data_IF_092920543393
#
_entry.id   IF_092920543393
#
_cell.length_a   1.000
_cell.length_b   1.000
_cell.length_c   1.000
_cell.angle_alpha   90.00
_cell.angle_beta   90.00
_cell.angle_gamma   90.00
#
_symmetry.space_group_name_H-M   'P 1'
#
loop_
_entity.id
_entity.type
_entity.pdbx_description
1 polymer ?
#
# COMPACT_ATOMS: atom_id res chain seq x y z
N UNK A 1 13.13 -6.26 14.08
CA UNK A 1 13.39 -6.57 15.45
C UNK A 1 13.92 -7.88 15.60
N UNK A 2 15.52 -8.27 15.92
CA UNK A 2 15.77 -9.86 15.36
C UNK A 2 15.28 -10.46 16.60
N UNK A 3 14.74 -11.61 16.62
CA UNK A 3 14.44 -12.78 17.80
C UNK A 3 14.91 -14.21 17.34
N UNK A 4 15.16 -14.83 18.95
CA UNK A 4 14.65 -16.10 19.17
C UNK A 4 13.86 -17.02 18.09
N UNK A 5 14.51 -18.02 17.21
CA UNK A 5 13.68 -18.67 16.48
C UNK A 5 12.07 -18.99 17.09
N UNK A 6 11.36 -18.94 16.72
CA UNK A 6 10.12 -20.37 16.75
C UNK A 6 10.16 -21.03 15.70
N UNK A 7 10.21 -22.48 16.09
CA UNK A 7 10.03 -23.81 15.10
C UNK A 7 8.81 -24.27 15.20
N UNK A 8 7.84 -23.93 14.38
CA UNK A 8 6.49 -24.54 14.72
C UNK A 8 6.65 -26.01 13.72
N UNK A 9 7.80 -26.55 13.21
CA UNK A 9 8.04 -27.56 12.62
C UNK A 9 7.45 -28.62 13.77
N UNK A 10 6.73 -29.57 13.13
CA UNK A 10 6.38 -30.54 14.06
C UNK A 10 5.37 -30.47 15.44
N UNK A 11 4.52 -28.85 14.69
CA UNK A 11 4.04 -28.83 15.73
C UNK A 11 2.51 -28.30 15.08
N UNK A 12 1.52 -28.92 15.61
CA UNK A 12 -0.38 -28.70 15.41
C UNK A 12 -0.94 -27.60 15.97
N UNK A 13 -0.63 -26.10 14.99
CA UNK A 13 -1.43 -24.94 15.07
C UNK A 13 -2.90 -25.32 15.87
N UNK A 14 -3.12 -24.12 16.92
CA UNK A 14 -4.14 -24.07 17.28
C UNK A 14 -5.58 -23.45 16.45
N UNK A 15 -4.79 -23.17 15.05
CA UNK A 15 -5.92 -22.35 14.30
C UNK A 15 -4.85 -22.09 12.97
N UNK A 16 -5.58 -21.77 12.06
CA UNK A 16 -4.96 -21.47 10.69
C UNK A 16 -5.81 -20.36 9.92
N UNK A 17 -5.73 -19.40 9.50
CA UNK A 17 -6.28 -18.77 8.09
C UNK A 17 -5.61 -18.33 7.09
N UNK A 18 -5.57 -17.83 6.01
CA UNK A 18 -5.22 -17.71 4.75
C UNK A 18 -3.53 -17.27 4.98
N UNK A 19 -3.72 -16.04 5.71
CA UNK A 19 -2.27 -15.44 5.87
C UNK A 19 -0.96 -16.19 6.84
N UNK A 20 -1.66 -16.90 8.24
CA UNK A 20 -1.03 -16.88 9.07
C UNK A 20 -1.55 -18.54 9.65
N UNK A 21 -0.61 -18.88 10.75
CA UNK A 21 -0.82 -20.29 11.32
C UNK A 21 -0.38 -19.67 12.75
N UNK A 22 -1.35 -20.14 14.31
CA UNK A 22 -1.40 -19.85 15.18
C UNK A 22 -1.05 -21.31 16.17
N UNK A 23 0.04 -21.03 16.94
CA UNK A 23 0.34 -21.72 17.83
C UNK A 23 0.55 -21.22 19.03
N UNK A 24 0.52 -21.98 20.08
CA UNK A 24 0.79 -21.67 21.43
C UNK A 24 2.56 -21.43 21.74
N UNK A 25 2.29 -20.66 22.26
CA UNK A 25 3.66 -20.45 22.84
C UNK A 25 4.34 -21.18 23.59
N UNK A 26 5.60 -22.32 23.23
CA UNK A 26 5.84 -23.15 24.09
C UNK A 26 6.32 -22.70 25.31
N UNK A 27 7.09 -21.39 25.57
CA UNK A 27 7.53 -21.24 26.99
C UNK A 27 6.44 -20.44 27.59
N UNK A 28 5.46 -20.20 27.25
CA UNK A 28 4.31 -19.28 27.62
C UNK A 28 3.03 -19.42 27.09
N UNK A 29 2.14 -20.30 28.00
CA UNK A 29 0.81 -21.12 27.93
C UNK A 29 -0.16 -20.19 27.83
N UNK A 30 -0.06 -19.26 28.07
CA UNK A 30 -0.87 -17.72 27.71
C UNK A 30 -0.48 -16.43 27.04
N UNK A 31 0.35 -17.07 25.88
CA UNK A 31 0.77 -16.42 24.72
C UNK A 31 -0.15 -17.57 23.70
N UNK A 32 0.01 -17.08 22.36
CA UNK A 32 0.14 -17.09 21.23
C UNK A 32 1.37 -17.09 20.00
N UNK A 33 1.73 -17.49 19.32
CA UNK A 33 2.48 -17.14 18.23
C UNK A 33 2.02 -17.37 16.94
N UNK A 34 1.46 -16.20 16.53
CA UNK A 34 1.58 -16.14 15.04
C UNK A 34 2.61 -16.51 14.14
N UNK A 35 2.95 -17.39 13.08
CA UNK A 35 3.74 -17.54 12.13
C UNK A 35 3.07 -16.87 10.60
N UNK A 36 3.26 -16.10 9.96
CA UNK A 36 3.15 -15.57 8.90
C UNK A 36 3.55 -16.69 7.41
N UNK A 37 2.60 -17.18 6.91
CA UNK A 37 2.80 -18.30 5.72
C UNK A 37 3.87 -17.42 4.91
N UNK A 38 4.52 -18.89 4.50
CA UNK A 38 5.64 -18.56 3.17
C UNK A 38 5.17 -17.47 2.18
N UNK A 39 4.06 -17.87 1.46
CA UNK A 39 3.02 -17.46 0.61
C UNK A 39 2.60 -16.32 0.58
N UNK A 40 2.22 -15.69 1.60
CA UNK A 40 2.05 -14.52 2.14
C UNK A 40 2.74 -13.16 2.43
N UNK A 41 2.18 -12.25 1.74
CA UNK A 41 2.63 -10.67 1.83
C UNK A 41 3.18 -10.55 3.23
N UNK A 42 4.52 -10.32 3.02
CA UNK A 42 5.62 -10.24 3.87
C UNK A 42 5.45 -8.59 5.00
N UNK A 43 5.69 -8.34 5.91
CA UNK A 43 5.55 -6.77 6.31
C UNK A 43 7.02 -6.47 6.35
N UNK A 44 7.40 -5.33 5.78
CA UNK A 44 9.11 -4.67 6.07
C UNK A 44 8.99 -4.67 7.72
N UNK A 45 10.55 -4.61 8.20
CA UNK A 45 11.09 -4.44 9.62
C UNK A 45 10.40 -3.36 10.38
N UNK A 46 10.15 -2.47 9.67
CA UNK A 46 9.28 -0.70 10.14
C UNK A 46 7.76 -1.22 10.35
N UNK A 47 7.10 -1.68 9.20
CA UNK A 47 5.82 -2.28 9.64
C UNK A 47 5.79 -3.30 10.92
N UNK A 48 6.47 -4.46 10.66
CA UNK A 48 6.44 -5.42 11.68
C UNK A 48 6.61 -4.37 13.22
N UNK A 49 7.57 -3.47 13.66
CA UNK A 49 7.42 -2.60 14.50
C UNK A 49 6.39 -1.91 14.36
N UNK A 50 5.91 -1.01 13.23
CA UNK A 50 4.81 -0.36 13.46
C UNK A 50 3.35 -0.93 14.09
N UNK A 51 3.31 -2.35 13.66
CA UNK A 51 2.04 -2.94 14.37
C UNK A 51 2.71 -3.52 15.50
N UNK A 52 3.37 -3.73 16.38
CA UNK A 52 3.87 -3.90 17.80
C UNK A 52 2.66 -2.55 18.33
N UNK A 53 3.66 -1.38 17.66
CA UNK A 53 3.27 0.10 18.70
C UNK A 53 1.64 -0.16 18.32
N UNK A 54 1.35 -0.16 17.04
CA UNK A 54 -0.82 0.29 16.95
C UNK A 54 -1.50 -0.76 17.69
N UNK A 55 -0.80 -1.78 17.73
CA UNK A 55 -1.78 -3.33 18.26
C UNK A 55 -1.47 -2.69 20.04
N UNK A 56 -0.10 -2.15 20.25
CA UNK A 56 -0.02 -1.72 21.76
C UNK A 56 -1.51 -1.09 22.10
N UNK A 57 -1.39 0.22 21.15
CA UNK A 57 -2.12 1.46 21.55
C UNK A 57 -3.65 0.91 21.80
N UNK A 58 -3.64 -0.16 20.52
CA UNK A 58 -5.21 -0.77 20.59
C UNK A 58 -6.00 -1.20 22.18
N UNK A 59 -4.70 -1.84 21.88
CA UNK A 59 -4.88 -2.71 23.81
C UNK A 59 -4.98 -1.92 24.65
N UNK A 60 -4.34 -1.11 25.15
CA UNK A 60 -4.10 0.36 25.85
C UNK A 60 -5.59 0.87 25.95
N UNK A 61 -6.24 1.26 24.52
CA UNK A 61 -7.31 1.88 24.23
C UNK A 61 -8.24 0.98 24.76
N UNK A 62 -8.52 0.15 24.79
CA UNK A 62 -9.70 -1.02 24.48
C UNK A 62 -9.11 -2.61 25.16
N UNK A 63 -8.48 -2.53 26.21
CA UNK A 63 -8.21 -4.05 27.32
C UNK A 63 -8.56 -5.14 27.30
N UNK A 64 -10.00 -4.93 27.32
CA UNK A 64 -11.24 -5.85 27.51
C UNK A 64 -11.88 -6.83 26.25
N UNK A 65 -11.43 -5.99 24.91
CA UNK A 65 -11.37 -5.96 23.36
C UNK A 65 -10.50 -6.42 22.70
N UNK A 66 -9.11 -6.05 22.79
CA UNK A 66 -8.10 -6.18 21.86
C UNK A 66 -7.09 -7.05 23.10
N UNK A 67 -6.50 -8.44 22.39
CA UNK A 67 -5.18 -8.94 23.14
C UNK A 67 -4.40 -8.37 23.17
N UNK A 68 -3.44 -8.48 24.39
CA UNK A 68 -2.25 -7.79 24.35
C UNK A 68 -1.44 -8.38 23.08
N UNK A 69 -0.27 -7.57 22.95
CA UNK A 69 0.82 -7.94 22.21
C UNK A 69 2.12 -7.75 22.39
N UNK A 70 2.83 -8.89 22.80
CA UNK A 70 4.26 -9.26 23.49
C UNK A 70 5.43 -8.61 22.38
N UNK A 71 4.96 -8.94 21.01
CA UNK A 71 6.35 -8.72 20.31
C UNK A 71 5.59 -8.96 18.51
N UNK A 72 6.01 -8.23 17.65
CA UNK A 72 6.27 -8.88 16.53
C UNK A 72 7.37 -8.52 15.66
N UNK A 73 8.36 -9.59 14.55
CA UNK A 73 9.21 -9.52 14.34
C UNK A 73 9.97 -10.80 13.66
N UNK A 74 10.95 -10.46 12.78
CA UNK A 74 11.50 -11.20 11.86
C UNK A 74 12.77 -12.53 12.30
N UNK A 75 12.43 -13.48 11.53
CA UNK A 75 13.85 -14.40 12.10
C UNK A 75 15.13 -14.28 11.03
N UNK A 76 15.56 -14.77 11.11
CA UNK A 76 17.41 -14.45 10.49
C UNK A 76 17.11 -15.45 9.32
N UNK A 77 16.36 -16.35 8.93
CA UNK A 77 15.43 -16.89 7.81
C UNK A 77 14.49 -16.50 7.15
N UNK A 78 13.89 -15.35 7.22
CA UNK A 78 12.99 -14.23 6.89
C UNK A 78 11.58 -15.37 7.65
N UNK A 79 11.30 -15.43 8.67
CA UNK A 79 9.93 -16.01 8.81
C UNK A 79 9.74 -15.29 9.80
N UNK A 80 8.29 -14.16 9.88
CA UNK A 80 7.44 -13.27 10.72
C UNK A 80 6.60 -13.88 11.53
N UNK A 81 7.10 -13.28 12.71
CA UNK A 81 6.29 -13.94 13.71
C UNK A 81 5.80 -12.57 14.95
N UNK A 82 4.49 -13.07 15.48
CA UNK A 82 3.80 -11.90 15.98
C UNK A 82 3.26 -12.78 17.61
N UNK A 83 4.08 -12.38 18.38
CA UNK A 83 3.51 -13.02 20.35
C UNK A 83 2.43 -12.14 20.45
N UNK A 84 1.48 -13.01 20.56
CA UNK A 84 -0.08 -11.91 21.33
C UNK A 84 -0.17 -12.82 22.54
N UNK A 85 -1.54 -12.02 23.19
CA UNK A 85 -2.05 -12.77 24.65
C UNK A 85 -3.25 -13.89 23.83
N UNK A 86 -2.95 -15.27 24.47
CA UNK A 86 -4.39 -15.76 24.23
C UNK A 86 -5.82 -15.67 24.78
N UNK A 87 -6.44 -15.98 24.15
CA UNK A 87 -7.74 -14.95 24.57
C UNK A 87 -8.46 -17.32 24.48
N UNK A 88 -9.68 -17.17 24.90
CA UNK A 88 -10.29 -18.50 25.19
C UNK A 88 -11.29 -18.28 23.82
N UNK A 89 -11.07 -19.13 23.26
CA UNK A 89 -12.69 -18.90 22.15
C UNK A 89 -13.85 -19.73 22.35
N UNK A 90 -15.10 -19.00 21.77
CA UNK A 90 -16.27 -19.34 22.04
C UNK A 90 -16.36 -20.89 21.08
N UNK A 91 -17.59 -21.95 21.46
CA UNK A 91 -17.75 -22.66 20.72
C UNK A 91 -17.86 -22.42 19.58
N UNK A 92 -18.32 -21.25 18.87
CA UNK A 92 -18.99 -20.69 17.20
C UNK A 92 -17.32 -20.70 16.67
N UNK A 93 -16.48 -20.02 17.37
CA UNK A 93 -15.16 -19.53 16.67
C UNK A 93 -14.26 -21.48 17.13
N UNK A 94 -14.27 -22.06 17.82
CA UNK A 94 -13.34 -23.06 18.04
C UNK A 94 -14.29 -23.94 17.00
N UNK A 95 -15.21 -24.22 16.31
CA UNK A 95 -15.91 -25.04 15.23
C UNK A 95 -15.06 -24.31 14.31
N UNK A 96 -15.46 -23.29 13.42
CA UNK A 96 -14.45 -22.75 12.88
C UNK A 96 -13.15 -22.85 12.33
N UNK A 97 -12.48 -23.22 13.15
CA UNK A 97 -11.13 -23.41 13.37
C UNK A 97 -10.59 -25.16 13.18
N UNK A 98 -11.59 -25.74 13.58
CA UNK A 98 -11.73 -27.06 13.44
C UNK A 98 -11.96 -27.64 11.78
N UNK A 99 -13.20 -26.66 10.99
CA UNK A 99 -13.66 -27.14 10.27
C UNK A 99 -12.49 -26.65 8.94
N UNK A 100 -12.03 -25.51 9.34
CA UNK A 100 -10.66 -25.22 8.59
C UNK A 100 -9.48 -26.23 8.23
N UNK A 101 -9.39 -26.95 9.74
CA UNK A 101 -7.93 -27.35 9.84
C UNK A 101 -8.12 -29.32 9.51
N UNK A 102 -9.49 -29.42 10.00
CA UNK A 102 -9.89 -31.16 9.79
C UNK A 102 -10.79 -31.40 8.70
N UNK A 103 -11.23 -30.45 8.28
CA UNK A 103 -12.62 -30.51 7.05
C UNK A 103 -13.76 -30.50 8.01
N UNK A 104 -14.84 -29.43 7.40
CA UNK A 104 -16.32 -29.48 7.79
C UNK A 104 -17.16 -28.61 7.53
N UNK A 105 -18.42 -28.11 7.88
CA UNK A 105 -19.01 -27.51 6.83
C UNK A 105 -18.94 -25.74 7.94
N UNK A 106 -17.57 -24.90 7.58
CA UNK A 106 -17.74 -23.91 7.79
C UNK A 106 -18.33 -22.83 7.82
N UNK A 107 -19.32 -22.64 7.07
CA UNK A 107 -20.71 -21.91 6.57
C UNK A 107 -21.67 -22.46 7.81
N UNK A 108 -21.63 -23.68 8.64
CA UNK A 108 -22.45 -23.83 9.83
C UNK A 108 -21.83 -23.38 11.09
N UNK A 109 -20.47 -23.28 10.74
CA UNK A 109 -19.92 -22.88 12.64
C UNK A 109 -19.76 -21.44 12.22
N UNK A 110 -19.84 -20.62 11.13
CA UNK A 110 -19.46 -19.27 11.22
C UNK A 110 -21.46 -18.45 11.58
N UNK A 111 -22.14 -19.38 11.18
CA UNK A 111 -23.71 -18.96 11.78
C UNK A 111 -23.67 -19.09 13.30
N UNK A 112 -23.24 -19.85 13.97
CA UNK A 112 -23.08 -20.10 15.24
C UNK A 112 -22.59 -18.98 15.99
N UNK A 113 -21.10 -18.80 15.65
CA UNK A 113 -20.36 -17.65 15.65
C UNK A 113 -21.29 -16.56 15.64
N UNK A 114 -21.99 -15.89 14.90
CA UNK A 114 -22.82 -15.18 14.30
C UNK A 114 -23.58 -14.99 15.44
N UNK A 115 -23.75 -16.17 16.19
CA UNK A 115 -25.70 -15.77 16.96
C UNK A 115 -24.61 -15.54 18.25
N UNK A 116 -23.55 -16.26 18.75
CA UNK A 116 -23.03 -15.61 19.94
C UNK A 116 -22.29 -14.22 20.04
N UNK A 117 -22.00 -13.98 18.99
CA UNK A 117 -21.14 -12.67 18.92
C UNK A 117 -22.31 -11.47 19.48
N UNK A 118 -23.39 -12.14 18.53
CA UNK A 118 -24.83 -11.05 18.51
C UNK A 118 -24.62 -9.14 18.08
N UNK A 119 -24.92 -8.82 18.50
CA UNK A 119 -24.28 -7.35 18.27
C UNK A 119 -23.18 -6.81 18.65
N UNK A 120 -21.95 -8.00 19.68
CA UNK A 120 -21.10 -7.02 20.10
C UNK A 120 -19.78 -7.22 19.04
N UNK A 121 -19.77 -7.92 17.92
CA UNK A 121 -18.84 -7.67 17.24
C UNK A 121 -18.57 -6.44 16.35
N UNK A 122 -20.34 -6.00 15.99
CA UNK A 122 -20.76 -4.92 15.44
C UNK A 122 -20.47 -3.73 16.00
N UNK A 123 -20.63 -3.50 17.31
CA UNK A 123 -20.30 -2.24 18.43
C UNK A 123 -18.87 -2.61 18.55
N UNK A 124 -18.04 -2.99 18.59
CA UNK A 124 -16.26 -3.41 19.14
C UNK A 124 -16.04 -2.83 17.53
N UNK A 125 -16.33 -3.04 16.15
CA UNK A 125 -16.30 -2.62 15.02
C UNK A 125 -16.53 -0.84 14.89
N UNK A 126 -17.24 -0.35 15.29
CA UNK A 126 -17.55 1.31 16.09
C UNK A 126 -16.68 1.62 17.10
N UNK A 127 -16.29 1.30 17.75
CA UNK A 127 -15.15 1.53 18.50
C UNK A 127 -13.90 1.43 18.37
N UNK A 128 -13.56 0.33 17.36
CA UNK A 128 -12.15 0.56 16.25
C UNK A 128 -12.38 1.65 15.50
N UNK A 129 -13.19 1.77 15.30
CA UNK A 129 -13.72 3.09 14.16
C UNK A 129 -12.99 4.58 14.72
N UNK A 130 -14.02 4.43 15.90
CA UNK A 130 -14.14 5.62 16.56
C UNK A 130 -12.60 6.25 17.22
N UNK A 131 -11.34 5.18 17.50
CA UNK A 131 -9.94 5.02 17.31
C UNK A 131 -9.20 5.10 16.80
N UNK A 132 -9.86 5.21 15.38
CA UNK A 132 -8.87 5.32 14.15
C UNK A 132 -8.23 4.18 13.21
N UNK A 133 -9.17 2.60 14.01
CA UNK A 133 -8.88 1.69 13.56
C UNK A 133 -9.94 1.35 12.31
N UNK A 134 -10.67 1.84 11.67
CA UNK A 134 -11.57 1.49 11.06
C UNK A 134 -11.44 0.59 9.96
N UNK A 135 -10.11 1.01 9.18
CA UNK A 135 -9.21 0.61 7.94
C UNK A 135 -8.73 -0.51 7.97
N UNK A 136 -8.26 -0.91 9.85
CA UNK A 136 -7.86 -2.57 10.03
C UNK A 136 -9.07 -3.24 10.11
N UNK A 137 -10.26 -3.33 10.06
CA UNK A 137 -11.26 -4.12 10.39
C UNK A 137 -11.61 -4.47 9.08
N UNK A 138 -11.83 -5.64 8.77
CA UNK A 138 -12.69 -6.60 7.76
C UNK A 138 -13.90 -7.02 8.68
N UNK A 139 -14.70 -6.07 8.73
CA UNK A 139 -16.28 -6.07 9.55
C UNK A 139 -17.15 -7.46 8.60
N UNK A 140 -16.42 -8.42 7.22
CA UNK A 140 -17.63 -9.10 7.04
C UNK A 140 -16.51 -10.68 7.76
N UNK A 141 -15.53 -10.35 8.07
CA UNK A 141 -14.78 -11.79 8.75
C UNK A 141 -14.64 -12.05 10.01
N UNK A 142 -16.10 -12.58 10.46
CA UNK A 142 -16.24 -12.73 11.69
C UNK A 142 -15.68 -14.22 12.23
N UNK A 143 -14.77 -14.63 12.26
CA UNK A 143 -13.51 -15.35 11.71
C UNK A 143 -12.48 -14.75 12.93
N UNK A 144 -12.17 -13.27 12.68
CA UNK A 144 -11.47 -12.66 13.62
C UNK A 144 -11.87 -12.03 15.02
N UNK A 145 -13.21 -12.42 15.13
CA UNK A 145 -13.93 -12.16 16.21
C UNK A 145 -14.16 -13.34 17.47
N UNK A 146 -14.22 -13.23 18.77
CA UNK A 146 -14.40 -14.60 19.38
C UNK A 146 -15.33 -13.49 20.85
N UNK A 147 -15.75 -14.53 21.31
CA UNK A 147 -15.98 -13.82 23.05
C UNK A 147 -15.68 -14.79 23.88
N UNK A 148 -15.05 -14.06 25.07
CA UNK A 148 -14.65 -14.89 25.99
C UNK A 148 -15.91 -15.31 27.08
N UNK A 149 -15.32 -16.06 28.45
CA UNK A 149 -16.69 -16.44 28.89
C UNK A 149 -17.10 -15.33 29.72
N UNK A 150 -16.59 -14.17 29.99
CA UNK A 150 -17.21 -13.01 30.36
C UNK A 150 -18.30 -12.31 29.63
N UNK A 151 -17.87 -12.84 28.64
CA UNK A 151 -19.19 -12.57 27.34
C UNK A 151 -18.63 -10.76 26.82
N UNK A 152 -17.30 -10.83 26.56
CA UNK A 152 -17.09 -9.85 26.25
C UNK A 152 -16.07 -10.01 24.83
N UNK A 153 -16.71 -9.33 23.41
CA UNK A 153 -16.41 -9.86 22.28
C UNK A 153 -14.58 -9.22 22.35
N UNK A 154 -14.14 -9.90 21.28
CA UNK A 154 -12.21 -9.50 21.42
C UNK A 154 -12.30 -9.70 19.62
N UNK A 155 -11.56 -8.92 19.19
CA UNK A 155 -10.97 -8.81 17.74
C UNK A 155 -9.70 -9.90 17.93
N UNK A 156 -9.07 -11.01 17.20
CA UNK A 156 -7.70 -11.28 17.40
C UNK A 156 -7.18 -11.09 16.36
N UNK A 157 -6.84 -10.11 15.64
CA UNK A 157 -5.88 -9.49 14.21
C UNK A 157 -4.97 -8.63 15.04
N UNK A 158 -4.32 -8.37 14.35
CA UNK A 158 -3.42 -7.45 14.88
C UNK A 158 -2.85 -6.23 13.52
N UNK A 159 -2.97 -5.07 14.16
CA UNK A 159 -3.32 -3.54 13.25
C UNK A 159 -1.69 -3.43 12.65
N UNK A 160 -2.24 -3.65 10.95
CA UNK A 160 -1.22 -2.79 10.35
C UNK A 160 -1.13 -1.49 9.97
N UNK A 161 -0.13 -0.45 10.70
CA UNK A 161 -0.23 0.84 10.47
C UNK A 161 0.21 1.69 9.10
N UNK A 162 0.54 0.79 8.04
CA UNK A 162 0.48 0.98 6.38
C UNK A 162 0.98 0.32 5.33
N UNK A 163 0.51 0.26 4.46
CA UNK A 163 0.79 -0.68 3.32
C UNK A 163 1.55 0.00 2.26
N UNK A 164 1.92 -0.69 1.17
CA UNK A 164 2.22 0.31 0.12
C UNK A 164 1.09 -0.10 -0.83
N UNK A 165 0.68 1.06 -1.65
CA UNK A 165 -0.62 1.63 -2.50
C UNK A 165 -0.51 0.44 -3.23
N UNK A 166 -2.12 -0.01 -3.49
CA UNK A 166 -2.53 -0.94 -4.74
C UNK A 166 -2.12 -0.70 -6.05
N UNK A 167 -1.91 1.60 -6.00
CA UNK A 167 -2.40 1.88 -7.26
C UNK A 167 -0.55 2.68 -7.63
N UNK A 168 -0.08 2.81 -6.91
CA UNK A 168 1.35 3.47 -6.89
C UNK A 168 2.37 2.67 -5.71
N UNK A 169 2.53 1.74 -6.23
CA UNK A 169 3.96 1.31 -5.35
C UNK A 169 5.17 1.85 -5.12
N UNK A 170 5.31 3.45 -5.38
CA UNK A 170 5.79 4.19 -4.40
C UNK A 170 5.14 4.78 -3.38
N UNK A 171 3.92 4.58 -2.91
CA UNK A 171 3.42 5.63 -1.83
C UNK A 171 2.93 4.69 -0.86
N UNK A 172 3.18 4.94 0.25
CA UNK A 172 2.73 4.36 1.36
C UNK A 172 1.05 5.11 1.82
N UNK A 173 0.12 3.79 1.52
CA UNK A 173 -1.58 4.04 2.62
C UNK A 173 -1.16 3.71 3.67
N UNK A 174 -1.30 5.12 4.52
CA UNK A 174 -1.91 4.76 5.93
C UNK A 174 -3.08 4.16 6.38
N UNK A 175 -2.82 3.03 7.73
CA UNK A 175 -4.00 2.44 7.79
C UNK A 175 -5.07 2.37 8.84
N UNK A 176 -4.47 3.90 9.83
CA UNK A 176 -5.21 4.65 11.19
C UNK A 176 -5.02 6.04 10.85
N UNK A 177 -6.45 6.35 10.99
CA UNK A 177 -6.63 8.27 11.25
C UNK A 177 -5.96 8.75 12.63
N UNK A 178 -4.86 9.44 12.46
CA UNK A 178 -4.07 9.72 13.37
C UNK A 178 -5.00 11.14 14.49
N UNK A 179 -5.60 11.61 13.62
CA UNK A 179 -6.41 12.48 14.53
C UNK A 179 -7.43 12.26 15.65
N UNK A 180 -8.57 10.72 15.30
CA UNK A 180 -9.01 10.36 15.38
C UNK A 180 -8.07 9.29 17.25
N UNK A 181 -6.94 8.75 16.88
CA UNK A 181 -6.16 7.75 17.88
C UNK A 181 -5.33 9.01 18.72
N UNK A 182 -5.15 10.32 18.38
CA UNK A 182 -4.96 10.86 19.58
C UNK A 182 -6.14 11.98 20.23
N UNK A 183 -7.50 11.81 19.56
CA UNK A 183 -8.12 12.29 20.60
C UNK A 183 -8.91 11.14 21.55
N UNK A 184 -8.60 10.14 20.82
CA UNK A 184 -8.55 8.68 22.02
C UNK A 184 -7.69 8.46 22.94
N UNK A 185 -6.58 9.08 22.77
CA UNK A 185 -5.53 8.63 23.77
C UNK A 185 -5.89 10.14 24.33
N UNK A 186 -6.16 10.95 24.27
CA UNK A 186 -6.25 11.97 24.77
C UNK A 186 -7.32 11.77 26.03
N UNK A 187 -8.53 11.59 26.17
CA UNK A 187 -9.40 10.52 26.56
C UNK A 187 -8.92 9.95 27.90
N UNK A 188 -7.95 9.00 28.07
CA UNK A 188 -7.28 8.19 28.84
C UNK A 188 -7.61 8.86 29.70
N UNK A 189 -8.09 8.29 31.40
CA UNK A 189 -7.81 9.02 32.46
C UNK A 189 -6.33 8.73 33.58
N UNK A 190 -5.79 7.52 32.61
CA UNK A 190 -4.38 7.39 33.79
C UNK A 190 -3.36 7.89 32.75
N UNK A 191 -2.29 9.18 33.06
CA UNK A 191 -1.59 9.60 32.72
C UNK A 191 -0.47 8.57 32.19
N UNK A 192 0.06 8.02 33.03
CA UNK A 192 1.11 7.06 32.36
C UNK A 192 0.71 6.05 31.39
N UNK A 193 -0.12 5.68 31.01
CA UNK A 193 -0.93 4.88 29.61
C UNK A 193 -0.90 6.50 29.02
N UNK A 194 -1.47 7.04 29.00
CA UNK A 194 -1.58 8.07 28.33
C UNK A 194 -0.22 8.41 27.27
N UNK A 195 1.03 8.90 28.40
CA UNK A 195 2.46 9.27 27.47
C UNK A 195 2.78 7.91 26.94
N UNK A 196 2.87 7.17 27.54
CA UNK A 196 3.09 5.46 26.72
C UNK A 196 2.65 5.34 25.52
N UNK A 197 1.04 5.54 25.18
CA UNK A 197 0.15 5.16 24.06
C UNK A 197 1.18 6.44 22.84
N UNK A 198 1.42 8.16 23.62
CA UNK A 198 1.77 8.81 22.69
C UNK A 198 3.06 8.60 22.09
N UNK A 199 3.95 8.18 22.69
CA UNK A 199 5.56 7.42 22.81
C UNK A 199 5.20 6.30 21.35
N UNK A 200 4.42 5.72 21.52
CA UNK A 200 3.86 4.74 20.80
C UNK A 200 3.42 5.20 19.39
N UNK A 201 2.76 6.24 19.50
CA UNK A 201 2.02 7.04 18.44
C UNK A 201 3.26 7.59 17.25
N UNK A 202 4.03 8.39 18.51
CA UNK A 202 5.28 9.18 17.79
C UNK A 202 6.09 8.27 16.97
N UNK A 203 6.78 7.03 17.69
CA UNK A 203 7.93 6.13 17.57
C UNK A 203 6.59 5.71 15.97
N UNK A 204 5.26 5.46 15.53
CA UNK A 204 4.91 5.02 14.28
C UNK A 204 4.98 5.62 12.99
N UNK A 205 4.94 6.97 13.59
CA UNK A 205 5.00 7.92 12.75
C UNK A 205 6.80 8.47 12.40
N UNK A 206 7.53 8.65 12.91
CA UNK A 206 8.59 8.31 12.56
C UNK A 206 9.25 7.29 12.10
N UNK A 207 8.50 5.72 12.17
CA UNK A 207 8.81 5.20 11.24
C UNK A 207 8.46 4.47 9.70
N UNK A 208 7.43 5.57 9.77
CA UNK A 208 6.38 5.57 8.33
C UNK A 208 7.42 6.79 7.72
N UNK A 209 7.87 7.58 8.17
CA UNK A 209 8.61 8.73 7.85
C UNK A 209 10.09 8.21 7.01
N UNK A 210 10.81 7.41 7.86
CA UNK A 210 11.96 6.27 7.58
C UNK A 210 11.40 5.10 6.65
N UNK A 211 10.29 4.76 6.27
CA UNK A 211 9.99 3.75 5.35
C UNK A 211 9.96 4.54 4.02
N UNK A 212 8.94 5.55 3.71
CA UNK A 212 9.21 6.25 2.68
C UNK A 212 10.00 6.99 2.35
N UNK A 213 11.07 7.28 3.12
CA UNK A 213 12.64 7.85 2.89
C UNK A 213 13.27 6.67 2.14
N UNK A 214 12.95 4.92 2.60
CA UNK A 214 13.57 4.12 2.01
C UNK A 214 12.98 3.57 0.30
N UNK A 215 11.60 3.77 0.50
CA UNK A 215 10.88 3.53 -0.55
C UNK A 215 11.30 4.26 -1.41
N UNK A 216 11.11 5.92 -1.40
CA UNK A 216 11.91 7.03 -2.82
C UNK A 216 13.50 6.65 -2.54
N UNK A 217 14.15 6.42 -2.19
CA UNK A 217 15.57 6.20 -2.11
C UNK A 217 15.72 4.70 -3.36
N UNK A 218 14.86 3.95 -3.22
CA UNK A 218 15.07 2.60 -4.01
C UNK A 218 14.18 3.30 -5.34
N UNK A 219 13.19 4.10 -5.68
CA UNK A 219 12.78 4.69 -6.86
C UNK A 219 13.79 4.92 -7.77
N UNK A 220 14.23 6.24 -6.68
CA UNK A 220 15.29 7.08 -7.70
C UNK A 220 16.37 6.21 -8.00
N UNK A 221 16.72 4.89 -7.23
CA UNK A 221 18.13 4.47 -7.44
C UNK A 221 17.44 3.29 -8.77
N UNK A 222 16.39 3.06 -9.19
CA UNK A 222 15.71 1.99 -10.13
C UNK A 222 15.18 3.11 -11.49
N UNK A 223 15.56 3.83 -11.28
CA UNK A 223 15.47 5.22 -12.74
C UNK A 223 16.21 5.38 -13.52
N UNK A 224 16.02 4.60 -14.83
CA UNK A 224 17.00 4.75 -16.12
C UNK A 224 17.85 6.79 -16.12
N UNK A 225 18.79 6.31 -16.45
CA UNK A 225 19.59 7.53 -16.73
C UNK A 225 18.80 8.39 -18.37
N UNK A 226 18.05 9.36 -18.18
CA UNK A 226 17.48 10.19 -18.83
C UNK A 226 18.10 11.03 -20.23
N UNK A 227 19.63 11.14 -20.04
CA UNK A 227 20.19 11.89 -20.97
C UNK A 227 20.59 11.46 -22.26
N UNK A 228 20.69 10.16 -22.23
CA UNK A 228 20.68 9.34 -23.82
C UNK A 228 19.18 9.29 -24.45
N UNK A 229 17.85 9.00 -23.89
CA UNK A 229 16.54 9.67 -24.27
C UNK A 229 16.56 10.99 -25.01
N UNK A 230 16.58 11.79 -23.83
CA UNK A 230 17.14 13.46 -24.08
C UNK A 230 17.54 14.14 -25.38
N UNK A 231 18.88 13.70 -25.26
CA UNK A 231 19.70 13.99 -26.39
C UNK A 231 19.24 12.86 -27.67
N UNK A 232 18.65 11.88 -27.77
CA UNK A 232 18.42 11.44 -28.89
C UNK A 232 16.89 12.03 -29.68
N UNK A 233 15.81 12.82 -28.44
CA UNK A 233 14.87 13.64 -29.02
C UNK A 233 15.18 14.50 -29.24
N UNK A 234 16.26 15.36 -28.51
CA UNK A 234 16.64 16.66 -29.25
C UNK A 234 17.29 16.60 -30.05
N UNK A 235 17.82 15.48 -30.49
CA UNK A 235 18.96 15.59 -32.38
C UNK A 235 17.53 15.06 -32.96
N UNK A 236 16.10 14.63 -32.73
CA UNK A 236 14.94 14.38 -33.67
C UNK A 236 14.18 16.11 -33.94
N UNK A 237 14.16 16.73 -32.91
CA UNK A 237 13.48 17.46 -32.82
C UNK A 237 13.98 18.89 -33.27
N UNK A 238 15.68 19.13 -32.96
CA UNK A 238 16.75 20.32 -33.67
C UNK A 238 16.47 20.55 -34.99
N UNK A 239 16.61 20.01 -35.99
CA UNK A 239 16.69 20.66 -37.31
C UNK A 239 14.99 20.51 -38.06
N UNK A 240 14.39 20.46 -37.03
CA UNK A 240 12.74 20.50 -37.51
C UNK A 240 11.84 21.73 -36.80
N UNK A 241 13.12 22.34 -35.39
CA UNK A 241 12.34 23.62 -35.09
C UNK A 241 13.28 24.44 -35.38
N UNK A 242 14.01 24.79 -36.29
CA UNK A 242 14.53 25.92 -37.06
C UNK A 242 13.83 27.15 -37.59
N UNK A 243 14.03 28.10 -37.68
CA UNK A 243 13.21 29.33 -38.12
C UNK A 243 12.75 29.28 -39.65
N UNK A 244 13.60 28.06 -39.78
CA UNK A 244 13.46 28.47 -41.83
C UNK A 244 12.54 26.97 -42.06
N UNK A 245 12.93 25.92 -41.30
CA UNK A 245 11.84 25.04 -40.94
C UNK A 245 10.14 25.02 -40.76
N UNK A 246 9.79 25.96 -39.38
CA UNK A 246 8.94 25.77 -39.52
C UNK A 246 8.38 27.11 -40.33
N UNK A 247 8.70 28.02 -41.04
CA UNK A 247 8.06 28.90 -41.77
C UNK A 247 7.91 28.49 -42.96
N UNK A 248 8.79 27.49 -43.31
CA UNK A 248 8.35 26.41 -44.30
C UNK A 248 7.06 25.54 -44.08
N UNK A 249 6.81 24.60 -43.18
CA UNK A 249 5.85 24.03 -42.82
C UNK A 249 4.29 24.72 -42.10
N UNK A 250 4.50 26.15 -41.85
CA UNK A 250 3.80 27.19 -41.80
C UNK A 250 3.10 27.64 -42.83
N UNK A 251 4.03 27.43 -43.91
CA UNK A 251 3.10 27.98 -45.48
C UNK A 251 2.49 27.27 -46.36
N UNK A 252 2.67 26.07 -45.58
CA UNK A 252 1.62 24.88 -46.22
C UNK A 252 0.28 25.48 -46.21
N UNK A 253 -0.75 25.64 -46.91
CA UNK A 253 -2.39 25.99 -46.39
C UNK A 253 -3.12 24.84 -47.11
N UNK A 254 -3.07 24.47 -48.15
CA UNK A 254 -3.69 23.62 -48.92
C UNK A 254 -3.67 22.06 -49.10
N UNK A 255 -4.50 21.13 -48.95
CA UNK A 255 -4.43 19.50 -49.10
C UNK A 255 -3.19 19.04 -50.32
N UNK A 256 -3.51 19.77 -51.58
CA UNK A 256 -2.24 19.47 -52.51
C UNK A 256 -1.10 19.59 -52.14
N UNK A 257 -0.86 21.35 -51.44
CA UNK A 257 1.15 20.92 -50.79
C UNK A 257 1.17 20.20 -49.65
N UNK A 258 0.49 20.49 -49.09
CA UNK A 258 0.03 19.21 -47.81
C UNK A 258 0.51 17.96 -48.22
N UNK A 259 0.21 17.76 -49.32
CA UNK A 259 0.60 15.92 -49.68
C UNK A 259 2.00 15.67 -50.95
N UNK A 260 2.17 17.50 -51.52
CA UNK A 260 2.80 17.48 -51.99
C UNK A 260 4.70 18.05 -51.52
N UNK A 261 4.50 18.27 -50.36
CA UNK A 261 5.64 18.74 -49.57
C UNK A 261 6.41 17.10 -48.84
N UNK A 262 7.53 17.22 -49.23
CA UNK A 262 8.18 16.02 -48.66
C UNK A 262 9.30 16.53 -47.17
N UNK A 263 8.76 17.93 -46.83
CA UNK A 263 9.37 18.46 -45.13
C UNK A 263 8.16 18.48 -44.48
N UNK A 264 6.91 18.58 -45.23
CA UNK A 264 5.85 18.09 -44.02
C UNK A 264 5.56 16.65 -43.91
N UNK A 265 5.93 15.63 -45.12
CA UNK A 265 5.79 14.37 -44.95
C UNK A 265 7.01 13.97 -43.77
N UNK A 266 8.41 14.57 -44.50
CA UNK A 266 9.54 14.09 -43.18
C UNK A 266 9.01 14.54 -41.84
N UNK A 267 8.63 15.80 -41.43
CA UNK A 267 8.29 16.29 -40.10
C UNK A 267 6.71 15.54 -39.51
N UNK A 268 6.22 15.08 -40.10
CA UNK A 268 5.10 13.64 -39.70
C UNK A 268 5.19 12.69 -39.89
N UNK A 269 6.58 12.38 -40.33
CA UNK A 269 7.08 11.08 -40.12
C UNK A 269 7.75 10.47 -38.49
N UNK A 270 8.21 11.91 -38.39
CA UNK A 270 8.71 12.36 -36.97
C UNK A 270 8.27 11.99 -36.03
N UNK A 271 6.82 12.55 -35.69
CA UNK A 271 5.80 12.42 -34.53
C UNK A 271 5.82 11.32 -33.62
N UNK A 272 6.07 10.14 -34.91
CA UNK A 272 6.22 8.97 -34.17
C UNK A 272 6.48 8.32 -33.09
N UNK A 273 8.51 9.00 -33.69
CA UNK A 273 8.99 8.11 -32.72
C UNK A 273 9.19 9.19 -31.36
N UNK A 274 9.24 10.76 -31.72
CA UNK A 274 9.05 11.58 -31.37
C UNK A 274 7.87 11.31 -30.03
N UNK A 275 6.67 11.32 -30.17
CA UNK A 275 5.83 10.77 -29.33
C UNK A 275 5.77 9.80 -28.66
N UNK A 276 6.37 8.81 -28.94
CA UNK A 276 7.13 7.44 -28.26
C UNK A 276 8.44 7.90 -27.27
N UNK A 277 9.04 8.77 -27.55
CA UNK A 277 9.95 8.94 -26.39
C UNK A 277 9.46 9.91 -25.23
N UNK A 278 8.51 10.61 -25.89
CA UNK A 278 8.15 11.64 -24.79
C UNK A 278 7.05 10.67 -23.93
N UNK A 279 6.43 9.73 -24.43
CA UNK A 279 5.90 8.87 -23.55
C UNK A 279 6.55 8.23 -22.29
N UNK A 280 7.63 7.34 -22.68
CA UNK A 280 8.62 7.12 -22.31
C UNK A 280 9.50 7.46 -21.46
N UNK A 281 10.24 9.15 -21.63
CA UNK A 281 10.08 9.53 -20.20
C UNK A 281 8.89 10.28 -19.70
N UNK A 282 7.88 10.47 -19.97
CA UNK A 282 6.26 11.02 -18.78
C UNK A 282 6.19 9.53 -18.25
N UNK A 283 6.08 8.44 -18.18
CA UNK A 283 5.96 7.29 -17.58
C UNK A 283 7.25 7.15 -16.46
N UNK A 284 7.97 7.79 -16.18
CA UNK A 284 8.79 7.96 -14.83
C UNK A 284 9.15 7.18 -14.30
N UNK A 285 9.68 6.31 -15.35
CA UNK A 285 10.97 5.00 -15.78
C UNK A 285 12.48 5.27 -15.92
N UNK A 286 12.53 7.37 -15.64
CA UNK A 286 13.59 7.97 -15.81
C UNK A 286 14.05 8.44 -15.19
N UNK A 287 14.72 9.10 -14.84
CA UNK A 287 15.24 10.43 -14.32
C UNK A 287 15.38 11.74 -14.85
N UNK A 288 14.55 12.20 -15.65
CA UNK A 288 13.73 12.71 -16.25
C UNK A 288 13.12 13.75 -15.21
N UNK A 289 13.32 15.09 -15.16
CA UNK A 289 12.44 15.72 -14.16
C UNK A 289 11.05 16.47 -15.41
N UNK A 290 10.48 17.08 -14.44
CA UNK A 290 9.04 17.40 -15.03
C UNK A 290 9.21 18.73 -16.20
N UNK A 291 10.19 19.35 -15.62
CA UNK A 291 10.27 20.79 -15.76
C UNK A 291 11.06 20.05 -17.69
N UNK A 292 12.08 19.24 -17.65
CA UNK A 292 12.42 18.78 -18.85
C UNK A 292 11.51 18.14 -19.59
N UNK A 293 10.85 17.56 -19.27
CA UNK A 293 9.40 16.52 -19.71
C UNK A 293 8.56 18.07 -20.33
N UNK A 294 8.23 19.08 -19.81
CA UNK A 294 7.56 20.15 -19.97
C UNK A 294 8.21 20.82 -21.20
N UNK A 295 9.45 21.07 -21.10
CA UNK A 295 10.15 21.71 -22.30
C UNK A 295 9.92 21.12 -23.81
N UNK A 296 10.53 20.05 -23.40
CA UNK A 296 10.15 18.47 -24.55
C UNK A 296 8.61 18.25 -25.45
N UNK A 297 7.57 18.57 -24.00
CA UNK A 297 6.65 18.97 -25.03
C UNK A 297 6.06 20.00 -25.36
N UNK A 298 6.56 20.75 -25.03
CA UNK A 298 6.44 22.29 -25.27
C UNK A 298 7.12 22.45 -26.58
N UNK A 299 8.27 21.90 -26.89
CA UNK A 299 9.18 21.76 -28.65
C UNK A 299 8.29 21.03 -29.56
N UNK A 300 7.80 19.93 -28.93
CA UNK A 300 7.01 19.26 -29.68
C UNK A 300 5.71 20.12 -30.51
N UNK A 301 4.87 20.16 -29.30
CA UNK A 301 4.14 21.26 -29.31
C UNK A 301 3.94 22.33 -30.51
N UNK A 302 5.03 23.39 -30.57
CA UNK A 302 6.01 23.44 -31.20
C UNK A 302 5.41 23.53 -33.31
N UNK A 303 6.06 22.23 -32.77
CA UNK A 303 6.33 20.96 -33.97
C UNK A 303 4.80 20.82 -34.60
N UNK A 304 4.08 20.45 -33.76
CA UNK A 304 3.01 19.89 -34.59
C UNK A 304 1.79 21.01 -34.75
N UNK A 305 1.75 22.29 -34.24
CA UNK A 305 1.34 23.32 -34.83
C UNK A 305 1.85 23.62 -36.37
N UNK A 306 2.65 23.69 -36.36
CA UNK A 306 3.82 23.90 -37.60
C UNK A 306 3.85 22.69 -38.85
N UNK A 307 3.17 21.82 -38.12
CA UNK A 307 2.86 20.60 -39.45
C UNK A 307 1.14 20.97 -39.78
N UNK A 308 0.60 21.18 -38.91
CA UNK A 308 -0.80 21.20 -39.10
C UNK A 308 -1.44 20.23 -39.54
N UNK A 309 -2.92 20.10 -39.38
CA UNK A 309 -3.99 19.20 -39.49
C UNK A 309 -4.68 19.66 -40.86
N UNK A 310 -4.72 18.58 -42.06
CA UNK A 310 -5.42 18.78 -43.24
C UNK A 310 -7.31 18.35 -42.60
N UNK A 311 -7.86 19.57 -42.82
CA UNK A 311 -9.48 19.89 -42.71
C UNK A 311 -9.86 20.64 -43.52
N UNK A 312 -11.14 19.45 -44.30
CA UNK A 312 -12.02 20.21 -45.38
C UNK A 312 -10.79 21.02 -46.22
N UNK A 313 -10.24 20.43 -46.88
CA UNK A 313 -9.04 21.08 -48.18
C UNK A 313 -8.09 22.10 -47.57
N UNK A 314 -8.25 22.00 -46.67
CA UNK A 314 -7.23 23.31 -45.72
C UNK A 314 -6.30 22.13 -44.70
N UNK A 315 -5.04 23.13 -44.25
CA UNK A 315 -4.03 23.49 -43.34
C UNK A 315 -4.67 23.98 -42.38
N UNK A 316 -4.45 23.71 -41.30
CA UNK A 316 -5.19 24.00 -39.94
C UNK A 316 -3.77 24.02 -38.69
N UNK A 317 -3.14 24.90 -38.79
CA UNK A 317 -1.44 25.30 -38.01
C UNK A 317 -2.74 25.60 -36.34
N UNK A 318 -3.77 25.99 -36.11
CA UNK A 318 -4.00 27.07 -35.12
C UNK A 318 -4.58 26.11 -33.46
N UNK A 319 -4.26 24.44 -34.10
CA UNK A 319 -4.99 23.70 -32.88
C UNK A 319 -4.23 23.47 -32.10
#
# INVERSE_FOLDING_TARGET
>A
MKFGRFESAGLKPLGSGDQKNVFVDPGNEKRVVSEIKKEAEKDTPRQLKGRYYLTKIAHLLLPENIPDIYQAGESHEGGQNVYAERISHAEGHALIQKARQEGGDEAAALKISVKELGRGAWDLDLELERIGLGFNVDDKNIANYTKNEKGSVYYLETFKPWRVDDFDKNELKVLFEEEDMRDAIDGLSDQETKEKCLKYLERILELMTEEEKELRERREASLQECGPYVEELEGILAPLLTAESLTLLHSIETEEEAMASLERTFARKARVPILKKLQFLEEKTTNVTDEQCADLRQKYKILDRAIGTVNGGKVDHTR
#
